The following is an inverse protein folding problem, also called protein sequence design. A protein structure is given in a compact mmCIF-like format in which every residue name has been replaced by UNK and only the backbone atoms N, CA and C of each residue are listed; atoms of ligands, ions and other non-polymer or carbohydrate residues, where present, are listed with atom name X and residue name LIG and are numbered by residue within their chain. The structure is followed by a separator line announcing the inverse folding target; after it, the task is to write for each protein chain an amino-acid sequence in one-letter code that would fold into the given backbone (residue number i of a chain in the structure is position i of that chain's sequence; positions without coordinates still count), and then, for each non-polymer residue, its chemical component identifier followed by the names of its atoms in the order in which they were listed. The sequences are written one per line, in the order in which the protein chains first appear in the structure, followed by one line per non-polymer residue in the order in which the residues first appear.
data_IF_637237407058
#
_entry.id   IF_637237407058
#
_cell.length_a   1.000
_cell.length_b   1.000
_cell.length_c   1.000
_cell.angle_alpha   90.00
_cell.angle_beta   90.00
_cell.angle_gamma   90.00
#
_symmetry.space_group_name_H-M   'P 1'
#
loop_
_entity.id
_entity.type
_entity.pdbx_description
1 polymer ?
#
# COMPACT_ATOMS: atom_id res chain seq x y z
N UNK A 1 34.35 1.99 -11.72
CA UNK A 1 33.72 2.90 -11.92
C UNK A 1 33.37 2.49 -13.52
N UNK A 2 31.98 2.39 -13.89
CA UNK A 2 31.59 1.87 -15.05
C UNK A 2 31.71 3.53 -15.25
N UNK A 3 31.82 3.83 -16.90
CA UNK A 3 32.27 5.05 -17.75
C UNK A 3 30.76 5.31 -18.06
N UNK A 4 29.87 6.42 -17.50
CA UNK A 4 28.53 6.05 -17.75
C UNK A 4 28.32 7.22 -18.80
N UNK A 5 27.51 6.84 -19.96
CA UNK A 5 27.07 7.78 -20.55
C UNK A 5 25.81 8.02 -21.16
N UNK A 6 25.29 7.37 -20.31
CA UNK A 6 23.72 7.80 -20.74
C UNK A 6 22.62 6.66 -19.67
N UNK A 7 21.89 7.52 -18.77
CA UNK A 7 21.11 7.25 -17.67
C UNK A 7 19.23 6.43 -18.68
N UNK A 8 19.15 5.39 -18.56
CA UNK A 8 17.47 5.46 -19.10
C UNK A 8 16.76 4.61 -18.10
N UNK A 9 15.22 4.76 -18.53
CA UNK A 9 14.75 3.90 -17.84
C UNK A 9 13.98 3.00 -18.25
N UNK A 10 13.88 1.62 -18.01
CA UNK A 10 13.08 0.88 -18.45
C UNK A 10 11.91 -0.10 -17.77
N UNK A 11 10.45 -0.55 -18.09
CA UNK A 11 9.99 -1.66 -17.20
C UNK A 11 8.93 -2.04 -17.80
N UNK A 12 8.50 -3.50 -17.07
CA UNK A 12 7.38 -3.79 -17.60
C UNK A 12 6.19 -3.68 -16.62
N UNK A 13 5.04 -3.11 -16.63
CA UNK A 13 3.81 -2.38 -15.89
C UNK A 13 2.44 -3.48 -16.03
N UNK A 14 1.81 -3.89 -14.75
CA UNK A 14 0.49 -4.27 -15.33
C UNK A 14 -0.51 -3.18 -15.41
N UNK A 15 -1.10 -2.75 -15.74
CA UNK A 15 -1.82 -1.72 -15.79
C UNK A 15 -3.45 -2.30 -15.20
N UNK A 16 -3.76 -2.25 -14.04
CA UNK A 16 -5.48 -2.90 -13.53
C UNK A 16 -6.73 -1.73 -14.02
N UNK A 17 -6.62 -0.85 -13.97
CA UNK A 17 -7.87 -0.73 -15.00
C UNK A 17 -8.05 -0.85 -16.54
N UNK A 18 -6.79 -0.68 -17.16
CA UNK A 18 -7.00 -1.22 -18.46
C UNK A 18 -6.77 -2.59 -18.68
N UNK A 19 -6.65 -3.25 -18.27
CA UNK A 19 -5.90 -5.10 -17.46
C UNK A 19 -5.09 -5.40 -18.52
N UNK A 20 -4.41 -4.52 -19.16
CA UNK A 20 -3.02 -4.37 -19.92
C UNK A 20 -1.78 -4.61 -19.36
N UNK A 21 -0.56 -5.14 -20.15
CA UNK A 21 0.76 -4.77 -19.98
C UNK A 21 1.36 -3.40 -20.44
N UNK A 22 2.16 -2.82 -19.96
CA UNK A 22 2.96 -1.63 -20.97
C UNK A 22 4.19 -2.27 -20.77
N UNK A 23 4.99 -1.52 -22.12
CA UNK A 23 6.43 -1.67 -22.01
C UNK A 23 6.70 0.24 -21.75
N UNK A 24 6.80 0.77 -20.28
CA UNK A 24 7.41 1.93 -20.40
C UNK A 24 9.18 2.52 -20.29
N UNK A 25 9.43 3.48 -21.07
CA UNK A 25 10.56 3.71 -21.23
C UNK A 25 10.80 5.23 -21.45
N UNK A 26 12.02 5.79 -21.11
CA UNK A 26 12.77 7.29 -20.63
C UNK A 26 14.16 7.12 -20.84
N UNK A 27 14.24 8.31 -21.18
CA UNK A 27 15.87 8.85 -21.56
C UNK A 27 16.23 9.60 -20.19
N UNK A 28 15.01 9.52 -19.24
CA UNK A 28 15.49 9.55 -18.17
C UNK A 28 15.62 9.10 -17.02
N UNK A 29 16.91 8.40 -16.92
CA UNK A 29 17.09 6.72 -16.20
C UNK A 29 17.43 7.58 -14.65
N UNK A 30 17.97 6.95 -13.86
CA UNK A 30 18.38 7.32 -12.08
C UNK A 30 17.33 8.29 -11.70
N UNK A 31 16.56 8.64 -11.85
CA UNK A 31 15.55 9.53 -11.10
C UNK A 31 14.01 8.68 -10.62
N UNK A 32 13.31 9.56 -10.13
CA UNK A 32 11.74 8.87 -9.99
C UNK A 32 11.00 9.13 -11.05
N UNK A 33 10.52 8.08 -11.84
CA UNK A 33 9.94 8.05 -12.71
C UNK A 33 8.37 8.85 -12.49
N UNK A 34 8.13 8.87 -11.60
CA UNK A 34 6.73 9.13 -11.50
C UNK A 34 6.63 11.00 -11.38
N UNK A 35 7.66 11.61 -10.91
CA UNK A 35 7.77 12.79 -10.99
C UNK A 35 8.27 12.90 -12.44
N UNK A 36 9.05 12.57 -13.04
CA UNK A 36 9.03 12.88 -14.90
C UNK A 36 7.65 12.84 -15.56
N UNK A 37 7.13 11.70 -15.07
CA UNK A 37 5.48 11.68 -15.83
C UNK A 37 4.69 13.04 -15.54
N UNK A 38 4.72 13.51 -14.01
CA UNK A 38 3.86 14.56 -13.68
C UNK A 38 5.02 15.72 -14.62
N UNK A 39 5.90 16.37 -14.73
CA UNK A 39 6.62 17.31 -15.15
C UNK A 39 6.93 17.19 -16.75
N UNK A 40 7.41 16.31 -17.20
CA UNK A 40 7.47 16.18 -18.42
C UNK A 40 6.72 15.09 -19.10
N UNK A 41 5.50 14.45 -19.56
CA UNK A 41 4.64 13.37 -19.62
C UNK A 41 5.67 12.93 -21.05
N UNK A 42 5.95 13.93 -21.69
CA UNK A 42 6.69 13.61 -23.05
C UNK A 42 7.52 12.64 -23.14
N UNK A 43 8.66 12.62 -22.17
CA UNK A 43 9.55 12.27 -21.80
C UNK A 43 9.82 10.78 -21.86
N UNK A 44 8.05 9.87 -21.51
CA UNK A 44 7.70 8.75 -21.04
C UNK A 44 6.92 8.06 -22.47
N UNK A 45 7.93 7.46 -22.63
CA UNK A 45 7.29 5.84 -23.99
C UNK A 45 6.95 5.14 -23.57
N UNK A 46 5.18 5.01 -23.29
CA UNK A 46 4.26 4.22 -22.73
C UNK A 46 3.89 3.50 -24.05
N UNK A 47 3.84 2.30 -23.74
CA UNK A 47 3.54 1.37 -25.19
C UNK A 47 2.42 0.09 -24.83
N UNK A 48 1.40 0.24 -25.55
CA UNK A 48 0.56 -0.78 -24.16
C UNK A 48 0.48 -2.26 -25.35
N UNK A 49 0.39 -3.36 -24.97
CA UNK A 49 0.59 -5.04 -25.40
C UNK A 49 -0.46 -5.83 -24.56
N UNK A 50 -1.07 -7.30 -25.21
CA UNK A 50 -1.83 -8.10 -24.64
C UNK A 50 -1.24 -9.06 -24.15
N UNK A 51 -1.37 -9.19 -22.76
CA UNK A 51 -1.21 -11.10 -22.20
C UNK A 51 -0.78 -11.81 -23.29
N UNK A 52 -2.03 -11.97 -24.29
CA UNK A 52 -2.10 -12.92 -25.45
C UNK A 52 -1.31 -13.22 -25.97
N UNK A 53 -0.82 -12.31 -26.75
CA UNK A 53 0.16 -12.14 -27.73
C UNK A 53 1.86 -12.02 -27.32
N UNK A 54 1.47 -11.13 -26.12
CA UNK A 54 3.01 -10.64 -25.16
C UNK A 54 3.58 -9.65 -25.66
N UNK A 55 4.91 -9.55 -25.43
CA UNK A 55 6.03 -8.15 -25.77
C UNK A 55 5.83 -8.77 -27.35
N UNK A 56 5.96 -8.25 -28.54
CA UNK A 56 6.86 -8.67 -29.80
C UNK A 56 8.08 -8.11 -30.11
N UNK A 57 8.65 -8.56 -31.09
CA UNK A 57 10.02 -7.87 -30.87
C UNK A 57 9.37 -6.77 -31.86
N UNK A 58 8.48 -6.55 -32.65
CA UNK A 58 8.32 -5.39 -33.18
C UNK A 58 8.10 -4.01 -32.37
N UNK A 59 7.08 -4.67 -31.36
CA UNK A 59 6.98 -3.31 -30.42
C UNK A 59 8.18 -2.97 -29.35
N UNK A 60 8.97 -3.42 -28.89
CA UNK A 60 10.35 -3.30 -28.94
C UNK A 60 10.90 -2.48 -29.52
N UNK A 61 11.33 -2.88 -30.69
CA UNK A 61 12.04 -2.45 -31.80
C UNK A 61 11.55 -0.89 -31.92
N UNK A 62 10.11 -0.40 -31.74
CA UNK A 62 9.70 0.53 -31.99
C UNK A 62 9.59 1.39 -30.25
N UNK A 63 9.57 1.04 -29.50
CA UNK A 63 10.05 1.67 -28.04
C UNK A 63 11.65 1.93 -27.79
N UNK A 64 12.18 1.09 -29.08
CA UNK A 64 13.87 1.26 -28.85
C UNK A 64 14.21 2.47 -29.57
N UNK A 65 13.35 2.63 -30.84
CA UNK A 65 13.69 4.01 -31.65
C UNK A 65 13.16 4.94 -31.63
N UNK A 66 12.12 4.98 -30.78
CA UNK A 66 11.86 6.32 -30.07
C UNK A 66 13.15 6.98 -28.55
N UNK A 67 13.61 5.55 -27.95
CA UNK A 67 14.65 6.44 -27.23
C UNK A 67 15.81 6.81 -28.20
N UNK A 68 15.57 7.22 -29.61
CA UNK A 68 16.97 7.71 -30.04
C UNK A 68 17.77 6.29 -30.77
N UNK A 69 17.99 5.11 -29.75
CA UNK A 69 18.78 3.77 -30.50
C UNK A 69 19.10 3.54 -31.74
N UNK A 70 19.91 3.51 -32.12
CA UNK A 70 20.36 2.58 -33.02
C UNK A 70 21.29 1.67 -33.75
N UNK A 71 21.07 1.07 -34.43
CA UNK A 71 22.04 -0.29 -34.92
C UNK A 71 22.20 -0.82 -33.83
N UNK A 72 23.38 -1.63 -33.52
CA UNK A 72 24.15 -2.66 -31.88
C UNK A 72 22.70 -2.02 -30.99
N UNK A 73 22.70 -0.91 -30.34
CA UNK A 73 22.03 -0.50 -29.13
C UNK A 73 20.89 -1.04 -29.60
N UNK A 74 20.21 -0.45 -30.39
CA UNK A 74 18.79 -0.95 -30.89
C UNK A 74 18.34 -2.41 -30.36
N UNK A 75 19.37 -3.11 -31.15
CA UNK A 75 18.85 -4.77 -30.62
C UNK A 75 19.20 -5.20 -29.80
N UNK A 76 20.34 -4.64 -29.00
CA UNK A 76 20.57 -5.21 -27.03
C UNK A 76 19.48 -4.38 -26.70
N UNK A 77 18.99 -3.18 -26.46
CA UNK A 77 17.67 -2.58 -26.05
C UNK A 77 16.50 -3.24 -25.67
N UNK A 78 16.02 -4.10 -27.61
CA UNK A 78 15.28 -4.76 -27.75
C UNK A 78 15.47 -6.24 -27.18
N UNK A 79 16.44 -6.67 -26.74
CA UNK A 79 16.69 -7.77 -26.12
C UNK A 79 16.43 -7.96 -24.63
N UNK A 80 16.96 -6.96 -24.23
CA UNK A 80 16.68 -6.01 -22.69
C UNK A 80 15.19 -6.34 -22.28
N UNK A 81 14.37 -5.95 -23.32
CA UNK A 81 12.74 -5.36 -23.06
C UNK A 81 12.13 -6.88 -23.35
N UNK A 82 12.65 -7.57 -23.73
CA UNK A 82 12.02 -9.19 -24.08
C UNK A 82 12.33 -9.95 -23.51
N UNK A 83 13.34 -9.28 -22.72
CA UNK A 83 13.49 -9.97 -20.98
C UNK A 83 12.98 -9.73 -19.80
N UNK A 84 13.00 -8.48 -19.87
CA UNK A 84 11.94 -8.21 -18.86
C UNK A 84 10.87 -8.89 -18.95
N UNK A 85 9.89 -8.76 -20.38
CA UNK A 85 8.67 -9.83 -20.14
C UNK A 85 8.97 -10.82 -19.93
N UNK A 86 9.77 -11.74 -20.21
CA UNK A 86 10.49 -12.80 -20.06
C UNK A 86 10.57 -13.21 -18.72
N UNK A 87 11.04 -12.56 -17.67
CA UNK A 87 11.08 -12.44 -16.24
C UNK A 87 9.66 -11.91 -15.66
N UNK A 88 8.89 -10.94 -15.93
CA UNK A 88 7.30 -10.54 -15.63
C UNK A 88 6.83 -11.70 -16.10
N UNK A 89 6.81 -12.77 -17.17
CA UNK A 89 5.72 -14.17 -16.68
C UNK A 89 6.33 -15.62 -15.89
N UNK A 90 7.74 -15.19 -15.72
CA UNK A 90 8.08 -16.43 -15.20
C UNK A 90 7.90 -15.96 -13.85
N UNK A 91 7.82 -14.91 -13.21
CA UNK A 91 7.50 -14.74 -12.11
C UNK A 91 6.21 -14.24 -11.98
N UNK A 92 5.51 -14.06 -12.39
CA UNK A 92 3.91 -13.51 -12.22
C UNK A 92 4.04 -12.12 -11.63
N UNK A 93 5.20 -11.03 -12.40
CA UNK A 93 5.17 -9.85 -11.50
C UNK A 93 4.40 -9.44 -12.36
N UNK A 94 3.63 -8.14 -11.25
CA UNK A 94 2.86 -6.89 -11.39
C UNK A 94 3.65 -5.56 -12.41
N UNK A 95 5.08 -5.74 -11.96
CA UNK A 95 6.00 -4.67 -12.10
C UNK A 95 7.43 -5.09 -12.06
N UNK A 96 8.54 -4.98 -13.02
CA UNK A 96 9.81 -5.31 -13.71
C UNK A 96 10.37 -4.02 -14.53
N UNK A 97 11.10 -3.70 -13.60
CA UNK A 97 11.74 -1.86 -13.47
C UNK A 97 13.47 -2.32 -13.07
N UNK A 98 13.79 -1.49 -14.48
CA UNK A 98 15.30 -0.97 -14.09
C UNK A 98 14.83 0.24 -14.55
N UNK A 99 16.21 0.93 -13.12
CA UNK A 99 16.35 2.18 -12.98
C UNK A 99 17.24 2.65 -12.30
N UNK A 100 18.70 3.16 -12.78
CA UNK A 100 18.86 3.16 -14.45
C UNK A 100 19.17 1.97 -14.63
N UNK A 101 18.93 2.08 -16.29
CA UNK A 101 19.66 0.94 -16.79
C UNK A 101 20.78 2.20 -17.83
N UNK A 102 22.05 1.62 -17.41
CA UNK A 102 22.86 2.72 -18.23
C UNK A 102 23.91 2.51 -18.82
N UNK A 103 23.90 3.25 -20.28
CA UNK A 103 24.56 2.75 -21.29
C UNK A 103 26.05 3.28 -20.89
N UNK A 104 26.95 2.13 -21.19
CA UNK A 104 28.49 2.20 -20.90
C UNK A 104 28.75 2.18 -22.52
N UNK A 105 30.06 2.26 -22.61
CA UNK A 105 31.54 1.90 -24.11
C UNK A 105 31.17 0.62 -24.25
N UNK A 106 30.72 -0.50 -23.35
CA UNK A 106 30.75 -1.84 -23.65
C UNK A 106 29.15 -1.99 -23.86
N UNK A 107 28.56 -1.32 -23.42
CA UNK A 107 27.08 -1.96 -24.12
C UNK A 107 25.68 -1.66 -22.62
N UNK A 108 24.94 -2.22 -22.44
CA UNK A 108 24.11 -1.70 -21.16
C UNK A 108 24.14 -2.70 -20.03
N UNK A 109 24.35 -1.65 -19.33
CA UNK A 109 24.31 -2.08 -17.81
C UNK A 109 23.06 -1.98 -16.63
N UNK A 110 22.29 -2.94 -16.09
CA UNK A 110 21.30 -2.62 -15.24
C UNK A 110 21.94 -2.51 -14.18
N UNK A 111 21.49 -1.37 -13.12
CA UNK A 111 22.47 -0.74 -12.20
C UNK A 111 21.55 -1.19 -10.63
N UNK A 112 20.08 -0.50 -10.78
CA UNK A 112 19.29 -1.68 -9.90
C UNK A 112 18.14 -2.43 -10.62
N UNK A 113 17.66 -2.88 -9.83
CA UNK A 113 15.92 -3.84 -10.18
C UNK A 113 15.01 -3.96 -9.47
N UNK A 114 13.66 -3.57 -9.39
CA UNK A 114 12.58 -3.82 -8.62
C UNK A 114 11.68 -5.07 -9.85
N UNK A 115 11.32 -5.64 -8.68
CA UNK A 115 10.26 -6.16 -9.04
C UNK A 115 8.87 -6.56 -7.85
N UNK A 116 7.93 -6.33 -8.15
CA UNK A 116 6.46 -6.37 -8.07
C UNK A 116 5.81 -7.70 -8.22
N UNK A 117 5.97 -8.50 -7.32
CA UNK A 117 5.24 -9.94 -7.59
C UNK A 117 3.97 -10.03 -7.26
N UNK A 118 2.64 -10.47 -7.87
CA UNK A 118 1.28 -10.76 -7.60
C UNK A 118 1.35 -12.11 -6.60
N UNK A 119 0.84 -11.30 -5.06
CA UNK A 119 0.52 -11.66 -4.20
C UNK A 119 -0.78 -12.85 -4.54
N UNK A 120 -1.45 -12.85 -5.03
CA UNK A 120 -2.50 -13.91 -5.75
C UNK A 120 -2.02 -14.92 -6.53
N UNK A 121 -0.90 -14.71 -6.81
CA UNK A 121 -0.24 -16.02 -7.26
C UNK A 121 1.07 -16.94 -6.27
N UNK A 122 1.46 -16.29 -5.30
CA UNK A 122 2.63 -17.01 -4.40
C UNK A 122 2.53 -18.13 -4.14
N UNK A 123 1.06 -18.78 -3.83
CA UNK A 123 0.59 -19.89 -3.84
C UNK A 123 1.28 -20.65 -4.82
N UNK A 124 1.73 -20.81 -5.84
CA UNK A 124 2.33 -21.72 -7.02
C UNK A 124 3.44 -21.18 -7.32
N UNK A 125 4.34 -20.03 -6.79
CA UNK A 125 5.64 -19.73 -6.88
C UNK A 125 6.48 -20.40 -6.37
N UNK A 126 7.32 -21.02 -6.61
CA UNK A 126 8.26 -21.79 -5.30
C UNK A 126 9.49 -20.98 -5.20
N UNK A 127 9.86 -20.11 -5.52
CA UNK A 127 10.95 -18.91 -5.35
C UNK A 127 10.40 -18.04 -4.28
N UNK A 128 8.89 -17.60 -4.26
CA UNK A 128 8.47 -17.07 -3.01
C UNK A 128 8.60 -16.80 -1.69
N UNK A 129 9.02 -18.57 -0.71
CA UNK A 129 9.62 -19.10 -0.32
C UNK A 129 10.98 -18.51 0.30
N UNK A 130 11.33 -18.33 -0.61
CA UNK A 130 13.25 -18.06 -0.14
C UNK A 130 13.10 -16.15 -0.70
N UNK A 131 11.93 -16.07 -1.00
CA UNK A 131 12.41 -13.73 -1.11
C UNK A 131 12.39 -13.47 0.24
N UNK A 132 13.42 -13.03 0.47
CA UNK A 132 13.59 -11.81 2.25
C UNK A 132 12.32 -11.62 2.36
N UNK A 133 11.27 -12.08 3.59
CA UNK A 133 10.16 -11.24 4.23
C UNK A 133 10.69 -9.75 4.18
N UNK A 134 9.58 -8.41 3.70
CA UNK A 134 10.42 -7.55 3.80
C UNK A 134 10.21 -7.40 5.43
N UNK A 135 11.22 -6.43 5.78
CA UNK A 135 11.81 -6.65 7.51
C UNK A 135 10.44 -5.78 8.04
N UNK A 136 9.78 -6.74 8.65
CA UNK A 136 8.42 -6.59 9.57
C UNK A 136 8.91 -5.58 10.65
N UNK A 137 8.01 -4.95 11.05
CA UNK A 137 8.09 -4.97 12.29
C UNK A 137 7.70 -5.70 13.58
N UNK A 138 8.40 -5.88 14.61
CA UNK A 138 7.77 -7.21 15.66
C UNK A 138 6.31 -7.05 15.71
N UNK A 139 5.46 -5.63 15.62
CA UNK A 139 4.12 -5.05 15.85
C UNK A 139 3.45 -6.26 14.42
N UNK A 140 4.03 -5.63 13.07
CA UNK A 140 3.58 -6.40 11.92
C UNK A 140 3.63 -7.52 11.80
N UNK A 141 4.66 -8.52 12.29
CA UNK A 141 5.00 -9.82 12.47
C UNK A 141 3.72 -10.51 13.76
N UNK A 142 3.35 -9.57 14.68
CA UNK A 142 2.00 -9.72 15.38
C UNK A 142 0.93 -10.05 15.28
N UNK A 143 0.93 -8.97 14.36
CA UNK A 143 -0.49 -9.03 13.44
C UNK A 143 -0.61 -9.60 12.26
N UNK A 144 -0.09 -9.74 11.69
CA UNK A 144 0.23 -11.30 10.90
C UNK A 144 -0.29 -12.32 11.05
N UNK A 145 0.46 -12.62 12.29
CA UNK A 145 -0.13 -14.03 13.20
C UNK A 145 -1.59 -13.93 13.26
N UNK A 146 -1.91 -12.84 13.74
CA UNK A 146 -2.91 -12.43 14.33
C UNK A 146 -4.23 -12.42 13.31
N UNK A 147 -3.68 -12.70 12.19
CA UNK A 147 -4.40 -12.41 10.54
C UNK A 147 -5.09 -11.28 10.48
N UNK A 148 -4.45 -10.07 10.74
CA UNK A 148 -4.43 -8.33 10.43
C UNK A 148 -3.80 -8.00 9.49
N UNK A 149 -4.68 -7.57 8.43
CA UNK A 149 -4.03 -6.02 7.88
C UNK A 149 -3.49 -5.42 8.63
N UNK A 150 -2.21 -4.66 9.10
CA UNK A 150 -1.78 -4.12 9.68
C UNK A 150 -0.63 -3.38 9.51
N UNK A 151 0.00 -2.09 8.99
CA UNK A 151 1.00 -1.40 8.74
C UNK A 151 1.62 -0.16 10.20
N UNK A 152 2.71 -0.47 10.41
CA UNK A 152 3.14 0.82 11.41
C UNK A 152 3.53 1.55 11.28
N UNK A 153 3.51 2.82 11.39
CA UNK A 153 3.16 4.11 10.95
C UNK A 153 4.21 5.09 12.07
N UNK A 154 4.46 5.82 11.51
CA UNK A 154 5.37 7.47 12.27
C UNK A 154 4.30 8.41 12.61
N UNK A 155 3.37 7.94 13.58
CA UNK A 155 2.36 8.60 14.24
C UNK A 155 1.71 8.85 15.92
N UNK A 156 1.08 9.77 15.84
CA UNK A 156 0.52 9.87 17.30
C UNK A 156 -0.84 8.79 17.67
N UNK A 157 -1.80 8.88 16.64
CA UNK A 157 -3.21 8.63 16.89
C UNK A 157 -3.32 6.69 16.25
N UNK A 158 -3.38 6.00 17.10
CA UNK A 158 -4.04 4.53 16.61
C UNK A 158 -5.09 4.78 16.10
N UNK A 159 -5.28 3.59 15.07
CA UNK A 159 -6.48 3.54 14.01
C UNK A 159 -7.10 2.30 14.09
N UNK A 160 -7.99 2.14 14.41
CA UNK A 160 -9.11 1.21 13.81
C UNK A 160 -10.40 0.90 13.49
N UNK A 161 -10.40 0.94 12.44
CA UNK A 161 -11.47 0.78 11.40
C UNK A 161 -11.44 -0.50 10.15
N UNK A 162 -13.00 -0.38 9.91
CA UNK A 162 -13.16 -1.63 9.34
C UNK A 162 -13.71 -1.44 7.51
N UNK A 163 -12.94 -2.24 6.96
CA UNK A 163 -12.85 -1.78 5.28
C UNK A 163 -11.04 -1.02 5.06
N UNK A 164 -10.38 -1.76 3.95
CA UNK A 164 -9.57 -1.03 3.86
C UNK A 164 -9.53 0.42 2.95
N UNK A 165 -10.27 -0.55 2.23
CA UNK A 165 -11.09 1.70 1.42
C UNK A 165 -11.08 2.88 2.25
N UNK A 166 -12.05 2.80 3.26
CA UNK A 166 -12.75 3.50 4.54
C UNK A 166 -11.12 3.91 5.31
N UNK A 167 -10.32 2.88 5.93
CA UNK A 167 -9.27 2.79 6.36
C UNK A 167 -8.31 4.14 5.60
N UNK A 168 -8.08 3.58 4.41
CA UNK A 168 -7.05 4.49 3.37
C UNK A 168 -7.74 5.75 3.90
N UNK A 169 -8.95 6.25 3.07
CA UNK A 169 -9.86 7.07 2.93
C UNK A 169 -9.20 8.23 4.39
N UNK A 170 -9.98 7.46 5.77
CA UNK A 170 -9.67 8.16 7.00
C UNK A 170 -7.93 8.38 6.86
N UNK A 171 -7.07 7.69 6.85
CA UNK A 171 -5.56 8.20 6.72
C UNK A 171 -5.30 9.51 5.89
N UNK A 172 -5.88 9.90 4.66
CA UNK A 172 -5.79 10.75 4.04
C UNK A 172 -6.55 11.81 4.47
N UNK A 173 -7.56 12.07 5.04
CA UNK A 173 -7.81 12.82 6.16
C UNK A 173 -7.06 13.36 7.12
N UNK A 174 -6.74 12.25 7.49
CA UNK A 174 -6.01 12.96 8.90
C UNK A 174 -4.67 13.80 8.05
N UNK A 175 -3.97 12.93 7.83
CA UNK A 175 -2.84 13.48 6.82
C UNK A 175 -3.29 15.10 6.15
N UNK A 176 -4.54 15.33 5.69
CA UNK A 176 -4.77 16.45 5.27
C UNK A 176 -4.84 17.47 6.26
N UNK A 177 -5.33 17.35 7.52
CA UNK A 177 -5.46 17.91 8.55
C UNK A 177 -4.03 17.85 9.34
N UNK A 178 -2.85 17.28 8.76
CA UNK A 178 -1.60 17.42 9.64
C UNK A 178 -1.62 16.42 11.16
N UNK A 179 -2.57 15.52 11.13
CA UNK A 179 -2.91 14.87 12.19
C UNK A 179 -1.74 13.26 11.41
N UNK A 180 -1.10 12.72 12.60
CA UNK A 180 -0.11 11.78 12.32
C UNK A 180 -0.82 10.48 12.69
N UNK A 181 -1.16 8.91 11.78
CA UNK A 181 -1.54 8.26 12.12
C UNK A 181 -0.39 7.00 12.67
N UNK A 182 -0.44 6.22 13.46
CA UNK A 182 0.47 5.45 14.21
C UNK A 182 0.44 4.12 13.51
N UNK A 183 -0.67 4.16 12.68
CA UNK A 183 -0.96 2.63 11.89
C UNK A 183 -1.99 2.60 10.77
N UNK A 184 -1.51 2.10 9.99
CA UNK A 184 -3.29 1.39 9.13
C UNK A 184 -3.50 -0.15 10.18
N UNK A 185 -5.14 -0.23 10.22
CA UNK A 185 -5.49 -1.53 10.81
C UNK A 185 -6.90 -1.62 10.20
N UNK A 186 -6.96 -2.69 9.62
CA UNK A 186 -8.32 -2.88 8.78
C UNK A 186 -9.13 -4.39 9.65
N UNK A 187 -10.00 -4.18 10.20
CA UNK A 187 -10.52 -5.64 11.33
C UNK A 187 -11.19 -6.67 10.35
N UNK A 188 -11.52 -5.93 8.94
CA UNK A 188 -12.42 -6.65 8.07
C UNK A 188 -14.11 -7.01 8.23
N UNK A 189 -14.84 -7.27 7.40
CA UNK A 189 -15.89 -6.81 7.58
C UNK A 189 -16.22 -8.07 8.29
N UNK A 190 -17.38 -7.92 9.61
CA UNK A 190 -17.96 -8.86 10.05
C UNK A 190 -17.27 -9.44 11.12
N UNK A 191 -15.96 -8.38 12.35
CA UNK A 191 -15.30 -8.43 12.85
C UNK A 191 -15.82 -8.63 14.32
N UNK A 192 -15.62 -10.28 14.87
CA UNK A 192 -16.20 -10.52 16.02
C UNK A 192 -15.82 -9.45 17.56
N UNK A 193 -15.98 -9.78 18.21
CA UNK A 193 -15.89 -8.74 19.66
C UNK A 193 -14.15 -9.25 19.78
N UNK A 194 -13.53 -11.11 19.96
CA UNK A 194 -12.38 -11.11 20.64
C UNK A 194 -11.48 -10.44 19.27
N UNK A 195 -11.90 -10.36 18.09
CA UNK A 195 -11.34 -9.58 16.84
C UNK A 195 -10.72 -7.82 17.03
N UNK A 196 -12.06 -7.51 17.43
CA UNK A 196 -12.15 -6.22 17.89
C UNK A 196 -10.96 -5.99 18.92
N UNK A 197 -11.08 -6.66 20.48
CA UNK A 197 -10.17 -6.67 21.05
C UNK A 197 -8.75 -6.74 21.40
N UNK A 198 -8.61 -7.68 20.24
CA UNK A 198 -6.73 -8.36 19.90
C UNK A 198 -6.36 -7.14 18.92
N UNK A 199 -7.42 -6.52 17.87
CA UNK A 199 -6.86 -5.08 17.50
C UNK A 199 -6.17 -3.75 18.19
N UNK A 200 -7.77 -3.64 19.16
CA UNK A 200 -7.30 -2.72 20.33
C UNK A 200 -6.14 -2.82 21.51
N UNK A 201 -5.97 -4.41 21.68
CA UNK A 201 -4.69 -4.63 22.02
C UNK A 201 -3.08 -4.29 21.60
N UNK A 202 -2.95 -4.92 20.33
CA UNK A 202 -2.63 -4.43 19.31
C UNK A 202 -1.96 -2.90 19.68
N UNK A 203 -2.64 -2.26 19.05
CA UNK A 203 -2.61 -0.90 19.04
C UNK A 203 -1.99 -0.17 20.23
N UNK A 204 -2.59 -0.61 21.10
CA UNK A 204 -2.10 0.01 22.62
C UNK A 204 -0.77 -0.74 22.87
N UNK A 205 0.11 -1.07 22.03
CA UNK A 205 1.29 -1.59 22.16
C UNK A 205 1.93 -0.27 21.23
N UNK A 206 1.55 0.52 20.71
CA UNK A 206 1.86 1.68 19.67
C UNK A 206 2.34 3.06 20.63
N UNK A 207 1.53 2.92 22.13
CA UNK A 207 1.81 4.19 23.01
C UNK A 207 1.16 5.13 22.02
N UNK A 208 -0.22 5.11 21.32
CA UNK A 208 -0.60 6.01 20.79
C UNK A 208 -1.26 7.11 21.98
N UNK A 209 -1.24 8.70 21.84
CA UNK A 209 -1.64 9.33 22.61
C UNK A 209 -3.51 9.30 22.48
N UNK A 210 -3.71 8.98 21.51
CA UNK A 210 -5.09 9.10 21.19
C UNK A 210 -5.40 7.74 20.16
N UNK A 211 -7.03 7.11 20.45
CA UNK A 211 -6.65 5.86 19.63
C UNK A 211 -8.45 5.97 19.26
N UNK A 212 -8.67 6.56 17.26
CA UNK A 212 -9.71 6.60 16.43
C UNK A 212 -10.28 5.49 16.09
N UNK A 213 -11.46 5.36 16.58
CA UNK A 213 -11.95 3.92 16.45
C UNK A 213 -13.50 4.36 15.50
N UNK A 214 -12.98 3.98 14.01
CA UNK A 214 -14.01 4.45 12.79
C UNK A 214 -14.86 3.05 12.51
N UNK A 215 -16.15 2.76 12.82
CA UNK A 215 -16.85 1.87 12.20
C UNK A 215 -17.77 2.13 11.57
N UNK A 216 -17.74 1.36 10.24
CA UNK A 216 -19.17 1.57 9.06
C UNK A 216 -19.55 0.50 8.97
N UNK A 217 -20.45 0.25 9.80
CA UNK A 217 -21.36 -0.86 10.25
C UNK A 217 -21.91 -1.80 9.13
N UNK A 218 -21.88 -2.60 8.21
CA UNK A 218 -22.34 -3.10 7.05
C UNK A 218 -22.82 -4.53 8.29
N UNK A 219 -21.79 -5.22 7.95
CA UNK A 219 -21.92 -6.90 8.22
C UNK A 219 -21.14 -6.69 9.67
N UNK A 220 -20.23 -5.86 9.99
CA UNK A 220 -19.83 -5.44 11.14
C UNK A 220 -21.11 -4.65 12.17
N UNK A 221 -21.26 -5.27 13.19
CA UNK A 221 -22.23 -4.91 14.42
C UNK A 221 -21.40 -3.71 15.27
N UNK A 222 -22.36 -3.28 15.52
CA UNK A 222 -21.68 -1.81 16.63
C UNK A 222 -21.88 -1.90 17.89
N UNK A 223 -22.75 -2.48 18.08
CA UNK A 223 -23.42 -3.07 19.65
C UNK A 223 -21.80 -4.22 19.91
N UNK A 224 -21.39 -5.09 19.03
CA UNK A 224 -20.63 -5.50 19.42
C UNK A 224 -19.16 -5.61 19.45
N UNK A 225 -18.64 -4.10 18.87
CA UNK A 225 -17.53 -3.08 18.71
C UNK A 225 -17.60 -2.43 20.36
N UNK A 226 -18.72 -2.15 20.74
CA UNK A 226 -19.11 -1.19 21.79
C UNK A 226 -18.49 -2.14 22.87
N UNK A 227 -18.89 -3.58 23.07
CA UNK A 227 -18.69 -4.79 23.99
C UNK A 227 -17.49 -4.86 24.18
N UNK A 228 -17.08 -4.64 22.28
CA UNK A 228 -15.14 -5.38 22.82
C UNK A 228 -14.44 -3.72 23.40
N UNK A 229 -14.72 -2.76 23.29
CA UNK A 229 -14.12 -1.62 23.93
C UNK A 229 -14.63 -1.53 25.53
N UNK A 230 -15.71 -1.89 25.81
CA UNK A 230 -16.04 -2.24 27.27
C UNK A 230 -14.91 -3.08 28.30
N UNK A 231 -14.94 -4.27 27.37
CA UNK A 231 -13.72 -5.51 27.46
C UNK A 231 -12.78 -4.76 27.50
N UNK A 232 -11.89 -4.11 26.78
CA UNK A 232 -10.73 -2.97 26.95
C UNK A 232 -10.29 -1.99 27.86
N UNK A 233 -11.75 -1.49 27.90
CA UNK A 233 -11.17 -0.55 28.92
C UNK A 233 -10.85 -1.05 30.75
N UNK A 234 -11.86 -2.14 30.87
CA UNK A 234 -11.80 -3.43 31.85
C UNK A 234 -10.51 -3.60 32.01
N UNK A 235 -9.97 -4.25 31.11
CA UNK A 235 -8.96 -5.10 31.60
C UNK A 235 -7.56 -4.13 31.30
N UNK A 236 -7.45 -3.11 30.45
CA UNK A 236 -6.37 -2.26 30.49
C UNK A 236 -6.59 -0.85 31.52
N UNK A 237 -6.08 -0.63 32.70
CA UNK A 237 -6.34 0.57 33.70
C UNK A 237 -5.81 1.85 32.85
N UNK A 238 -4.82 1.74 31.80
CA UNK A 238 -3.49 2.61 31.55
C UNK A 238 -4.54 2.77 29.65
N UNK A 239 -5.55 2.22 29.58
CA UNK A 239 -6.06 2.84 27.81
C UNK A 239 -5.42 4.25 27.04
N UNK A 240 -5.03 4.27 26.05
CA UNK A 240 -5.07 5.96 25.70
C UNK A 240 -6.37 6.30 25.75
N UNK A 241 -6.65 7.40 25.69
CA UNK A 241 -8.15 8.06 25.39
C UNK A 241 -8.37 7.66 23.64
N UNK A 242 -10.02 7.65 23.62
CA UNK A 242 -10.47 7.17 22.52
C UNK A 242 -11.29 7.59 21.84
N UNK A 243 -11.43 8.19 21.02
CA UNK A 243 -12.78 8.79 20.12
C UNK A 243 -13.00 7.60 19.05
N UNK A 244 -14.32 7.33 18.86
CA UNK A 244 -15.10 6.65 18.91
C UNK A 244 -16.50 7.11 17.91
N UNK A 245 -16.35 6.71 16.77
CA UNK A 245 -17.41 6.47 15.85
C UNK A 245 -18.12 5.25 15.31
N UNK A 246 -19.09 5.30 15.58
CA UNK A 246 -20.10 4.44 14.93
C UNK A 246 -21.34 4.48 14.02
N UNK A 247 -21.58 4.12 13.35
CA UNK A 247 -22.02 4.39 12.23
C UNK A 247 -22.82 3.10 11.57
N UNK A 248 -24.31 2.16 11.22
CA UNK A 248 -24.82 1.74 10.55
C UNK A 248 -25.55 0.59 11.52
N UNK A 249 -25.00 -0.87 10.97
CA UNK A 249 -25.91 -2.25 11.92
C UNK A 249 -25.75 -1.73 13.25
N UNK A 250 -26.58 -1.85 14.19
CA UNK A 250 -26.94 -1.83 15.31
C UNK A 250 -26.08 -0.48 16.02
N UNK A 251 -26.28 0.93 15.92
CA UNK A 251 -25.80 1.71 15.79
C UNK A 251 -26.09 2.44 17.03
N UNK A 252 -27.54 2.50 17.11
CA UNK A 252 -28.06 3.36 18.88
C UNK A 252 -28.23 2.00 19.70
N UNK A 253 -27.77 0.61 19.91
CA UNK A 253 -27.65 0.02 20.66
C UNK A 253 -26.42 0.23 20.84
N UNK A 254 -25.25 0.37 19.86
CA UNK A 254 -23.89 -0.08 20.45
C UNK A 254 -23.54 1.77 21.00
N UNK A 255 -24.33 2.62 20.44
CA UNK A 255 -24.10 4.33 21.17
C UNK A 255 -24.41 4.08 22.77
N UNK A 256 -25.66 3.20 22.65
CA UNK A 256 -26.39 3.33 23.92
C UNK A 256 -25.67 2.46 24.97
N UNK A 257 -24.87 1.11 24.61
CA UNK A 257 -24.03 0.25 25.26
C UNK A 257 -23.07 1.29 25.95
N UNK A 258 -21.91 2.45 25.00
CA UNK A 258 -21.00 2.94 25.66
C UNK A 258 -21.56 4.13 25.86
N UNK A 259 -22.93 4.86 26.27
CA UNK A 259 -23.27 5.90 26.96
C UNK A 259 -23.77 5.72 28.57
N UNK A 260 -23.88 4.47 28.61
CA UNK A 260 -24.13 3.51 29.60
C UNK A 260 -23.17 3.50 30.76
N UNK A 261 -21.83 3.53 29.86
CA UNK A 261 -20.34 2.92 30.67
C UNK A 261 -19.72 4.90 30.85
N UNK A 262 -20.66 5.87 30.50
CA UNK A 262 -20.15 7.11 30.42
C UNK A 262 -19.15 7.19 29.20
N UNK A 263 -18.99 6.78 28.22
CA UNK A 263 -18.57 7.19 26.54
C UNK A 263 -19.35 7.81 25.78
N UNK A 264 -18.74 8.49 25.22
CA UNK A 264 -19.64 9.67 23.93
C UNK A 264 -18.89 8.88 22.98
N UNK A 265 -19.92 8.78 21.77
CA UNK A 265 -19.38 8.13 20.40
C UNK A 265 -20.22 9.22 19.82
N UNK A 266 -19.38 9.26 18.35
CA UNK A 266 -19.96 10.25 17.62
C UNK A 266 -20.61 9.41 16.43
N UNK A 267 -21.57 10.13 15.38
CA UNK A 267 -22.01 9.46 13.87
C UNK A 267 -21.23 10.04 12.81
N UNK A 268 -21.13 11.53 12.83
CA UNK A 268 -20.61 12.13 11.93
C UNK A 268 -18.96 11.89 12.60
N UNK A 269 -17.77 11.64 11.52
CA UNK A 269 -16.49 11.95 10.93
C UNK A 269 -16.11 13.12 11.27
N UNK A 270 -16.13 14.50 10.78
CA UNK A 270 -15.83 15.59 11.28
C UNK A 270 -16.09 15.93 12.82
N UNK A 271 -17.33 15.25 13.33
CA UNK A 271 -17.48 16.02 14.79
C UNK A 271 -15.97 14.92 15.50
N UNK A 272 -15.87 13.61 15.14
CA UNK A 272 -14.90 12.61 15.88
C UNK A 272 -13.59 13.19 15.57
N UNK A 273 -13.14 13.42 14.35
CA UNK A 273 -12.05 14.66 13.89
C UNK A 273 -11.40 15.74 14.94
N UNK A 274 -12.18 16.62 14.79
CA UNK A 274 -12.52 17.57 15.92
C UNK A 274 -12.56 17.20 17.43
N UNK A 275 -12.46 15.82 17.64
CA UNK A 275 -12.32 15.72 19.16
C UNK A 275 -11.09 15.15 19.56
N UNK A 276 -10.10 14.26 18.15
CA UNK A 276 -9.27 13.67 17.77
C UNK A 276 -8.16 15.58 18.21
N UNK A 277 -8.37 16.15 16.97
CA UNK A 277 -7.89 17.42 17.28
C UNK A 277 -7.41 17.85 19.02
N UNK A 278 -8.64 18.13 19.94
CA UNK A 278 -8.97 18.34 20.90
C UNK A 278 -7.48 17.58 22.08
N UNK A 279 -8.27 16.32 22.01
CA UNK A 279 -7.78 15.16 22.67
C UNK A 279 -5.70 15.46 22.49
N UNK A 280 -5.12 15.46 21.29
CA UNK A 280 -3.92 15.52 21.26
C UNK A 280 -3.59 17.13 21.44
N UNK A 281 -4.37 18.11 21.56
CA UNK A 281 -4.34 19.52 22.14
C UNK A 281 -3.58 19.58 24.11
N UNK A 282 -4.46 18.72 24.46
CA UNK A 282 -4.58 18.78 26.50
C UNK A 282 -3.42 18.07 26.49
#
# INVERSE_FOLDING_TARGET
MANIQHEYYCSIALEASSRQFYLIASKEGGVDIEKVASTNPKAIIKQPFSLREGLTEEIAINVAKQLGLKDQLLNSAKEIFIELWNITKGTEATLVEINPLVLTPVGFIAVDGKIILDDDAAFRQTFTKQLQERKFTELEKLAKKAGFSFVELDGDIGILANGAGLTMALLDVLSKLGLKPANFLDVGGGASKERIYKALELIFKLNPKCVLINIFGGITRCDIVAEAILQVLKDFNNAPPMVIRLTGTNEKEGIDVLKEAGINAFQDIIEALRKVEAVLNE
#
